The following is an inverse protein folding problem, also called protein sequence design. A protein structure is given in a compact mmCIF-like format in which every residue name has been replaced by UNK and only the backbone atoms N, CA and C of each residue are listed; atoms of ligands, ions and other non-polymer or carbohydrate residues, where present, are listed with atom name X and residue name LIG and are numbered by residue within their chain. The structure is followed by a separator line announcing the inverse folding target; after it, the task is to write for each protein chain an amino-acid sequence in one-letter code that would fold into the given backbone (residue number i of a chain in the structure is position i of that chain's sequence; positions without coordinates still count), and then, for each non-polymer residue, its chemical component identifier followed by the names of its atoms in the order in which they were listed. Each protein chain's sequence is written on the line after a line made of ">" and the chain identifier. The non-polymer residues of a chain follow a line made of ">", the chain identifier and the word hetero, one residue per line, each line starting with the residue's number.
data_IF_854062270247
#
_entry.id   IF_854062270247
#
_cell.length_a   1.000
_cell.length_b   1.000
_cell.length_c   1.000
_cell.angle_alpha   90.00
_cell.angle_beta   90.00
_cell.angle_gamma   90.00
#
_symmetry.space_group_name_H-M   'P 1'
#
loop_
_entity.id
_entity.type
_entity.pdbx_description
1 polymer ?
#
# COMPACT_ATOMS: atom_id res chain seq x y z
N UNK A 1 0.41 18.68 -14.95
CA UNK A 1 -0.89 18.68 -14.35
C UNK A 1 -1.16 17.30 -13.91
N UNK A 2 -0.22 16.14 -14.23
CA UNK A 2 -0.54 14.80 -13.96
C UNK A 2 0.24 14.70 -12.81
N UNK A 3 0.55 15.35 -11.94
CA UNK A 3 1.64 15.47 -10.39
C UNK A 3 0.28 15.65 -9.45
N UNK A 4 -0.55 16.36 -10.01
CA UNK A 4 -1.98 17.27 -8.62
C UNK A 4 -2.69 15.80 -8.81
N UNK A 5 -2.90 15.32 -9.47
CA UNK A 5 -4.14 13.93 -9.46
C UNK A 5 -3.17 13.04 -8.79
N UNK A 6 -1.86 12.57 -9.05
CA UNK A 6 -1.37 11.55 -8.31
C UNK A 6 -1.19 11.87 -6.85
N UNK A 7 -0.87 13.32 -6.45
CA UNK A 7 -0.95 13.46 -4.90
C UNK A 7 -2.53 13.33 -4.27
N UNK A 8 -3.24 13.42 -4.91
CA UNK A 8 -4.85 13.59 -4.21
C UNK A 8 -4.81 11.99 -4.31
N UNK A 9 -5.02 11.43 -5.48
CA UNK A 9 -4.70 9.67 -5.81
C UNK A 9 -3.85 9.25 -4.06
N UNK A 10 -2.61 9.55 -3.97
CA UNK A 10 -1.89 9.33 -2.67
C UNK A 10 -2.42 9.77 -1.18
N UNK A 11 -3.24 10.68 -1.36
CA UNK A 11 -3.75 11.09 0.11
C UNK A 11 -5.01 10.54 -0.04
N UNK A 12 -5.68 10.03 -0.98
CA UNK A 12 -7.23 9.07 -0.52
C UNK A 12 -6.76 7.78 -0.09
N UNK A 13 -4.98 6.84 -1.10
CA UNK A 13 -5.26 5.90 -0.46
C UNK A 13 -4.39 5.47 1.47
N UNK A 14 -3.99 6.92 1.73
CA UNK A 14 -3.34 7.12 3.15
C UNK A 14 -4.76 7.37 4.11
N UNK A 15 -5.81 7.40 3.31
CA UNK A 15 -7.01 6.96 3.94
C UNK A 15 -7.76 5.79 4.15
N UNK A 16 -7.22 4.68 3.34
CA UNK A 16 -7.74 3.59 3.45
C UNK A 16 -6.71 2.54 4.19
N UNK A 17 -7.30 2.08 5.26
CA UNK A 17 -6.63 1.28 6.50
C UNK A 17 -6.80 -0.01 6.06
N UNK A 18 -5.50 -1.13 5.74
CA UNK A 18 -5.49 -2.65 6.22
C UNK A 18 -6.20 -2.59 7.06
N UNK A 19 -7.05 -3.70 6.98
CA UNK A 19 -8.20 -4.48 8.40
C UNK A 19 -7.56 -5.25 8.98
N UNK A 20 -6.86 -5.78 8.95
CA UNK A 20 -5.83 -6.75 9.58
C UNK A 20 -4.33 -5.84 10.14
N UNK A 21 -3.96 -4.78 9.78
CA UNK A 21 -2.51 -4.60 10.24
C UNK A 21 -2.80 -3.06 10.92
N UNK A 22 -4.56 -2.44 10.66
CA UNK A 22 -4.60 -1.01 10.60
C UNK A 22 -3.98 0.30 10.31
N UNK A 23 -2.69 -0.18 9.67
CA UNK A 23 -2.01 1.35 8.72
C UNK A 23 -2.68 1.49 7.79
N UNK A 24 -2.16 2.54 6.61
CA UNK A 24 -3.07 2.91 5.81
C UNK A 24 -1.82 1.91 4.52
N UNK A 25 -2.87 1.69 3.47
CA UNK A 25 -2.02 1.06 2.39
C UNK A 25 -0.59 1.81 1.60
N UNK A 26 -0.66 3.32 1.63
CA UNK A 26 0.72 3.61 1.32
C UNK A 26 1.77 3.83 1.84
N UNK A 27 1.17 4.07 3.50
CA UNK A 27 2.67 3.72 4.32
C UNK A 27 2.89 2.59 4.71
N UNK A 28 2.09 1.67 4.40
CA UNK A 28 2.55 0.43 4.75
C UNK A 28 3.24 -0.15 3.37
N UNK A 29 3.55 0.62 2.20
CA UNK A 29 4.31 -0.10 1.41
C UNK A 29 3.49 -1.06 0.14
N UNK A 30 2.31 -1.06 0.23
CA UNK A 30 1.64 -1.79 -0.71
C UNK A 30 1.80 -1.67 -1.81
N UNK A 31 1.75 -0.18 -2.46
CA UNK A 31 1.64 0.54 -3.51
C UNK A 31 2.58 0.49 -3.83
N UNK A 32 3.55 -0.28 -5.36
CA UNK A 32 4.52 0.23 -5.94
C UNK A 32 4.22 1.00 -7.00
N UNK A 33 3.25 1.23 -7.98
CA UNK A 33 3.32 2.55 -8.94
C UNK A 33 1.88 2.76 -8.49
N UNK A 34 2.18 3.98 -9.14
CA UNK A 34 0.33 5.24 -9.05
C UNK A 34 1.11 5.88 -10.77
N UNK A 35 0.32 5.14 -11.46
CA UNK A 35 0.43 5.83 -12.81
C UNK A 35 -0.85 6.26 -13.44
N UNK A 36 -0.69 7.85 -13.81
CA UNK A 36 -1.91 8.53 -14.29
C UNK A 36 -2.39 8.72 -15.51
N UNK A 37 -2.94 7.46 -15.88
CA UNK A 37 -3.03 7.61 -17.49
C UNK A 37 -3.79 8.74 -18.28
N UNK A 38 -5.21 9.50 -17.68
CA UNK A 38 -5.39 10.54 -17.96
C UNK A 38 -6.03 11.22 -16.80
N UNK A 39 -6.60 12.66 -16.69
CA UNK A 39 -7.18 13.31 -15.93
C UNK A 39 -8.74 12.22 -15.04
N UNK A 40 -9.27 11.43 -15.68
CA UNK A 40 -10.05 10.96 -15.09
C UNK A 40 -9.70 8.94 -14.91
N UNK A 41 -8.49 8.49 -15.34
CA UNK A 41 -8.22 7.37 -15.09
C UNK A 41 -6.71 7.27 -14.67
N UNK A 42 -6.70 6.37 -13.22
CA UNK A 42 -5.67 6.31 -12.87
C UNK A 42 -4.89 4.74 -12.76
N UNK A 43 -3.67 4.26 -12.99
CA UNK A 43 -3.18 2.98 -12.94
C UNK A 43 -2.50 2.33 -11.40
N UNK A 44 -3.30 1.72 -10.20
CA UNK A 44 -1.89 1.82 -9.35
C UNK A 44 -1.66 0.11 -9.56
N UNK A 45 -0.59 -0.24 -9.50
CA UNK A 45 -0.04 -1.42 -9.14
C UNK A 45 0.45 -1.57 -7.63
N UNK A 46 -0.33 -2.62 -6.86
CA UNK A 46 0.15 -2.64 -5.38
C UNK A 46 0.22 -4.70 -5.04
N UNK A 47 0.61 -4.84 -4.01
CA UNK A 47 0.49 -6.04 -3.54
C UNK A 47 0.03 -6.04 -2.53
N UNK A 48 -0.08 -7.51 -2.07
CA UNK A 48 -1.32 -7.79 -0.18
C UNK A 48 -0.09 -8.26 0.36
N UNK A 49 -0.16 -8.07 1.62
CA UNK A 49 0.86 -9.05 2.88
C UNK A 49 -0.06 -10.24 2.97
N UNK A 50 -0.79 -10.62 2.09
CA UNK A 50 -1.03 -12.18 2.44
C UNK A 50 -1.56 -12.58 1.11
N UNK A 51 -1.23 -13.58 0.02
CA UNK A 51 -1.88 -14.46 -0.73
C UNK A 51 -2.96 -15.19 -0.87
N UNK A 52 -3.31 -15.03 0.52
CA UNK A 52 -4.51 -16.47 0.86
C UNK A 52 -5.74 -15.53 1.27
N UNK A 53 -5.86 -14.64 1.68
CA UNK A 53 -7.13 -13.92 2.44
C UNK A 53 -7.72 -13.79 1.81
N UNK A 54 -9.37 -14.40 2.02
CA UNK A 54 -10.16 -13.89 0.81
C UNK A 54 -11.12 -12.59 1.14
N UNK A 55 -10.14 -11.55 1.89
CA UNK A 55 -9.77 -10.21 2.08
C UNK A 55 -9.15 -9.01 0.90
N UNK A 56 -8.50 -10.37 -0.31
CA UNK A 56 -8.04 -9.89 -1.12
C UNK A 56 -8.46 -8.84 -2.33
N UNK A 57 -9.84 -8.87 -2.46
CA UNK A 57 -10.27 -8.92 -3.33
C UNK A 57 -11.24 -7.12 -2.84
N UNK A 58 -11.30 -7.26 -1.54
CA UNK A 58 -12.35 -6.06 -0.89
C UNK A 58 -11.36 -4.62 -0.98
N UNK A 59 -10.25 -5.32 -0.64
CA UNK A 59 -9.20 -3.84 -0.51
C UNK A 59 -8.76 -3.06 -1.93
N UNK A 60 -8.52 -3.58 -3.19
CA UNK A 60 -8.65 -3.14 -4.39
C UNK A 60 -9.88 -2.53 -4.58
N UNK A 61 -11.02 -3.21 -3.94
CA UNK A 61 -12.27 -2.57 -4.53
C UNK A 61 -12.67 -1.37 -3.47
N UNK A 62 -12.06 -0.89 -2.66
CA UNK A 62 -12.35 -0.29 -1.38
C UNK A 62 -11.46 1.02 -2.03
N UNK A 63 -10.21 0.88 -2.90
CA UNK A 63 -9.46 1.84 -3.36
C UNK A 63 -9.97 2.18 -4.76
N UNK A 64 -11.15 1.38 -5.16
CA UNK A 64 -11.74 1.65 -6.80
C UNK A 64 -12.58 2.56 -6.43
N UNK A 65 -13.45 2.40 -5.33
CA UNK A 65 -14.58 3.07 -4.61
C UNK A 65 -14.41 4.26 -4.03
N UNK A 66 -13.36 4.65 -3.09
CA UNK A 66 -12.82 5.95 -2.52
C UNK A 66 -12.09 6.44 -3.91
N UNK A 67 -11.23 6.21 -4.50
CA UNK A 67 -10.87 6.87 -5.80
C UNK A 67 -12.01 7.87 -6.75
N UNK A 68 -13.35 6.71 -7.11
CA UNK A 68 -14.10 7.04 -7.51
C UNK A 68 -15.48 8.07 -7.06
N UNK A 69 -15.52 7.97 -5.43
CA UNK A 69 -16.10 8.28 -4.94
C UNK A 69 -15.68 10.01 -4.66
N UNK A 70 -14.14 10.68 -4.24
CA UNK A 70 -13.49 11.12 -3.72
C UNK A 70 -12.51 12.59 -4.76
N UNK A 71 -12.32 11.73 -5.71
CA UNK A 71 -11.94 12.30 -7.10
C UNK A 71 -12.53 12.06 -8.28
N UNK A 72 -13.77 11.47 -8.39
CA UNK A 72 -14.40 11.69 -9.59
C UNK A 72 -13.49 10.13 -11.03
N UNK A 73 -12.70 9.68 -10.20
CA UNK A 73 -11.74 9.34 -11.38
C UNK A 73 -11.96 7.41 -10.98
N UNK A 74 -11.93 6.87 -12.26
CA UNK A 74 -11.64 5.42 -12.63
C UNK A 74 -10.25 4.81 -12.55
N UNK A 75 -10.28 3.66 -11.38
CA UNK A 75 -9.07 3.50 -10.99
C UNK A 75 -9.15 1.83 -11.49
N UNK A 76 -7.56 1.31 -12.28
CA UNK A 76 -7.37 0.14 -12.39
C UNK A 76 -6.51 -0.39 -11.57
N UNK A 77 -6.69 -1.61 -10.65
CA UNK A 77 -5.85 -2.41 -9.81
C UNK A 77 -5.21 -3.11 -10.38
N UNK A 78 -4.02 -3.30 -10.51
CA UNK A 78 -2.99 -4.37 -10.99
C UNK A 78 -2.38 -4.90 -9.36
N UNK A 79 -3.09 -6.16 -9.65
CA UNK A 79 -2.29 -6.77 -8.33
C UNK A 79 -0.99 -7.80 -8.31
N UNK A 80 0.33 -7.25 -8.43
CA UNK A 80 1.09 -8.14 -8.08
C UNK A 80 1.74 -8.99 -7.34
N UNK A 81 2.27 -9.97 -6.96
CA UNK A 81 3.20 -10.74 -6.16
C UNK A 81 4.11 -11.24 -6.46
N UNK A 82 5.31 -10.46 -7.35
CA UNK A 82 6.13 -10.27 -7.44
C UNK A 82 7.08 -9.00 -7.66
N UNK A 83 7.49 -8.48 -6.85
CA UNK A 83 8.48 -8.95 -6.14
C UNK A 83 7.07 -8.71 -4.82
N UNK A 84 7.45 -10.20 -3.58
CA UNK A 84 7.00 -10.38 -2.12
C UNK A 84 6.95 -8.95 -1.45
N UNK A 85 5.92 -8.48 -0.82
CA UNK A 85 6.38 -7.48 -0.15
C UNK A 85 7.41 -7.64 1.34
N UNK A 86 8.02 -6.74 1.42
CA UNK A 86 8.68 -6.61 2.48
C UNK A 86 8.65 -5.69 3.14
N UNK A 87 8.89 -5.49 4.77
CA UNK A 87 9.35 -4.51 5.69
C UNK A 87 10.06 -3.35 5.68
N UNK A 88 11.04 -3.57 4.88
CA UNK A 88 11.89 -2.30 4.08
C UNK A 88 10.76 -1.48 3.01
N UNK A 89 9.37 -1.60 2.65
CA UNK A 89 9.00 -1.03 1.93
C UNK A 89 8.04 -0.23 2.29
N UNK A 90 7.72 -0.07 3.74
CA UNK A 90 7.09 0.68 4.34
C UNK A 90 7.60 1.99 4.11
N UNK A 91 6.96 3.50 4.48
CA UNK A 91 7.51 4.49 4.55
C UNK A 91 8.03 4.90 6.10
N UNK A 92 9.03 5.69 6.20
CA UNK A 92 9.22 6.06 7.87
C UNK A 92 7.94 6.32 8.47
N UNK A 93 6.96 6.79 8.06
CA UNK A 93 6.14 7.50 8.86
C UNK A 93 4.97 5.93 8.93
N UNK A 94 4.78 5.69 8.05
CA UNK A 94 4.40 4.29 8.62
C UNK A 94 4.84 3.13 9.06
N UNK A 95 6.37 3.22 9.18
CA UNK A 95 7.24 2.01 10.27
C UNK A 95 6.92 2.47 11.83
N UNK A 96 6.99 4.07 11.99
CA UNK A 96 6.44 4.91 13.37
C UNK A 96 5.29 4.42 14.05
N UNK A 97 4.38 4.09 12.83
CA UNK A 97 2.61 3.59 12.94
C UNK A 97 2.77 2.22 14.01
N UNK A 98 3.56 1.72 12.97
CA UNK A 98 3.78 -0.05 13.32
C UNK A 98 4.32 -0.35 14.18
N UNK A 99 4.96 0.13 15.13
CA UNK A 99 6.42 0.63 16.39
C UNK A 99 5.43 1.03 16.86
N UNK A 100 4.40 2.34 17.27
CA UNK A 100 3.51 2.67 18.08
C UNK A 100 2.56 1.80 18.37
N UNK A 101 1.90 0.83 17.55
CA UNK A 101 0.75 -0.25 17.29
C UNK A 101 1.14 -1.79 18.40
N UNK A 102 2.16 -1.84 17.49
CA UNK A 102 2.82 -3.22 17.82
C UNK A 102 4.15 -3.21 18.86
N UNK A 103 4.30 -1.88 18.88
CA UNK A 103 5.71 -1.99 20.22
C UNK A 103 6.88 -2.62 19.80
N UNK A 104 7.05 -2.58 18.62
CA UNK A 104 8.62 -3.29 18.03
C UNK A 104 8.84 -2.92 16.98
N UNK A 105 10.05 -2.99 16.35
CA UNK A 105 10.60 -1.88 14.89
C UNK A 105 10.40 -4.01 13.38
N UNK A 106 9.36 -3.43 13.43
CA UNK A 106 9.49 -4.97 12.00
C UNK A 106 10.52 -5.08 10.99
N UNK A 107 11.10 -3.55 10.85
CA UNK A 107 12.27 -3.81 9.88
C UNK A 107 13.79 -3.44 10.13
N UNK A 108 13.40 -2.80 11.79
CA UNK A 108 14.80 -4.56 12.31
C UNK A 108 14.89 -5.42 12.23
N UNK A 109 13.38 -6.40 12.60
CA UNK A 109 13.87 -7.77 12.58
C UNK A 109 13.66 -8.53 11.49
N UNK A 110 13.19 -7.84 10.85
CA UNK A 110 13.48 -8.40 8.95
C UNK A 110 15.09 -8.02 8.53
N UNK A 111 15.46 -7.22 8.76
CA UNK A 111 16.94 -7.12 8.83
C UNK A 111 17.55 -7.99 9.32
N UNK A 112 17.56 -8.11 10.62
CA UNK A 112 18.13 -9.18 10.92
C UNK A 112 17.77 -10.60 10.78
N UNK A 113 16.40 -10.64 10.83
CA UNK A 113 16.74 -12.01 9.75
C UNK A 113 17.39 -12.60 8.85
N UNK A 114 17.34 -11.68 7.61
CA UNK A 114 18.24 -11.72 6.71
C UNK A 114 19.30 -11.72 6.63
N UNK A 115 20.50 -11.26 7.52
CA UNK A 115 21.50 -11.43 8.01
C UNK A 115 21.82 -12.78 8.74
N UNK A 116 20.66 -13.47 9.52
CA UNK A 116 21.47 -14.38 10.53
C UNK A 116 20.81 -15.67 9.44
N UNK A 117 20.11 -15.80 8.01
CA UNK A 117 20.34 -16.61 7.01
C UNK A 117 21.42 -16.44 6.41
N UNK A 118 22.42 -15.97 6.46
CA UNK A 118 23.47 -15.71 5.54
C UNK A 118 24.90 -16.36 6.35
N UNK A 119 24.82 -16.63 7.75
CA UNK A 119 26.11 -17.42 8.30
C UNK A 119 25.37 -18.32 8.70
#
# INVERSE_FOLDING_TARGET
>A
MSDDLKKKVIEVLETIADPEIGIDVYNLGLVYNIEVVNEKNVKITMTLTTMFCPLATTLPLMIIDALKEKLGVDADINLVYEPPWTPLMMTEKGREMFKERFGYDIVEEYEKSMQESRE
#
